data_IF_528482715499
#
_entry.id   IF_528482715499
#
_cell.length_a   1.000
_cell.length_b   1.000
_cell.length_c   1.000
_cell.angle_alpha   90.00
_cell.angle_beta   90.00
_cell.angle_gamma   90.00
#
_symmetry.space_group_name_H-M   'P 1'
#
loop_
_entity.id
_entity.type
_entity.pdbx_description
1 polymer ?
#
# COMPACT_ATOMS: atom_id res chain seq x y z
N UNK A 1 33.12 -15.28 -23.56
CA UNK A 1 33.28 -15.24 -21.98
C UNK A 1 32.57 -16.57 -22.28
N UNK A 2 32.50 -17.93 -21.14
CA UNK A 2 31.90 -18.81 -21.37
C UNK A 2 30.72 -18.59 -20.48
N UNK A 3 29.61 -18.90 -21.20
CA UNK A 3 28.23 -18.18 -20.66
C UNK A 3 28.12 -19.21 -19.30
N UNK A 4 28.25 -20.07 -19.03
CA UNK A 4 28.55 -20.59 -17.54
C UNK A 4 28.90 -20.19 -16.60
N UNK A 5 29.99 -20.04 -16.57
CA UNK A 5 30.88 -19.32 -15.64
C UNK A 5 30.16 -18.01 -15.24
N UNK A 6 29.47 -17.65 -15.45
CA UNK A 6 28.19 -16.19 -15.31
C UNK A 6 27.13 -16.46 -14.21
N UNK A 7 26.62 -16.02 -13.59
CA UNK A 7 25.19 -16.19 -12.61
C UNK A 7 24.27 -16.39 -13.88
N UNK A 8 24.04 -15.84 -15.13
CA UNK A 8 23.56 -15.01 -15.80
C UNK A 8 22.10 -15.92 -16.33
N UNK A 9 22.60 -17.13 -16.60
CA UNK A 9 22.05 -18.43 -16.69
C UNK A 9 20.54 -18.98 -16.06
N UNK A 10 21.04 -18.95 -14.93
CA UNK A 10 20.48 -18.76 -13.60
C UNK A 10 19.59 -17.92 -13.52
N UNK A 11 19.92 -16.62 -13.32
CA UNK A 11 18.82 -15.52 -13.59
C UNK A 11 17.94 -15.40 -14.37
N UNK A 12 18.29 -15.82 -15.62
CA UNK A 12 17.01 -15.66 -16.95
C UNK A 12 16.14 -17.38 -16.91
N UNK A 13 16.76 -18.06 -15.98
CA UNK A 13 15.79 -19.71 -16.05
C UNK A 13 14.58 -19.01 -14.64
N UNK A 14 14.96 -18.47 -13.64
CA UNK A 14 14.11 -18.27 -12.63
C UNK A 14 12.93 -17.26 -13.25
N UNK A 15 13.58 -15.93 -13.87
CA UNK A 15 13.10 -15.21 -14.54
C UNK A 15 11.13 -15.44 -15.26
N UNK A 16 11.34 -16.08 -15.45
CA UNK A 16 9.85 -17.67 -16.11
C UNK A 16 8.96 -17.80 -14.97
N UNK A 17 9.46 -17.47 -13.51
CA UNK A 17 8.20 -17.49 -12.46
C UNK A 17 7.34 -16.40 -12.38
N UNK A 18 7.98 -15.40 -12.90
CA UNK A 18 7.11 -13.95 -12.60
C UNK A 18 6.24 -13.56 -13.00
N UNK A 19 5.73 -14.69 -14.32
CA UNK A 19 4.30 -15.24 -15.13
C UNK A 19 3.60 -16.58 -14.76
N UNK A 20 3.81 -17.06 -13.35
CA UNK A 20 3.59 -18.27 -12.94
C UNK A 20 2.59 -17.90 -11.87
N UNK A 21 1.22 -17.83 -11.84
CA UNK A 21 0.22 -17.75 -11.08
C UNK A 21 0.11 -19.09 -9.96
N UNK A 22 0.05 -18.37 -8.69
CA UNK A 22 -0.48 -19.40 -7.57
C UNK A 22 -1.49 -20.10 -7.83
N UNK A 23 -1.57 -21.38 -7.39
CA UNK A 23 -2.33 -22.36 -7.97
C UNK A 23 -3.70 -22.72 -7.01
N UNK A 24 -3.31 -22.21 -5.66
CA UNK A 24 -4.62 -22.30 -4.93
C UNK A 24 -5.68 -21.20 -4.89
N UNK A 25 -5.11 -20.04 -5.75
CA UNK A 25 -6.26 -19.19 -5.80
C UNK A 25 -6.46 -19.40 -6.99
N UNK A 26 -6.13 -19.95 -8.10
CA UNK A 26 -6.66 -19.52 -9.33
C UNK A 26 -8.24 -20.17 -9.31
N UNK A 27 -8.47 -21.15 -8.52
CA UNK A 27 -9.72 -21.52 -9.07
C UNK A 27 -11.08 -20.68 -8.30
N UNK A 28 -10.82 -20.07 -7.41
CA UNK A 28 -11.52 -19.29 -6.50
C UNK A 28 -11.75 -17.97 -6.55
N UNK A 29 -10.93 -17.20 -7.23
CA UNK A 29 -10.41 -15.95 -7.14
C UNK A 29 -10.31 -15.10 -8.57
N UNK A 30 -10.50 -13.60 -8.66
CA UNK A 30 -10.62 -13.02 -10.05
C UNK A 30 -9.30 -12.83 -10.88
N UNK A 31 -9.05 -12.62 -11.77
CA UNK A 31 -7.78 -12.45 -12.43
C UNK A 31 -6.90 -12.06 -12.27
N UNK A 32 -6.44 -11.51 -10.81
CA UNK A 32 -5.31 -10.97 -10.18
C UNK A 32 -5.07 -12.41 -9.46
N UNK A 33 -4.96 -13.35 -9.77
CA UNK A 33 -4.27 -14.68 -9.18
C UNK A 33 -2.80 -14.21 -8.65
N UNK A 34 -2.32 -14.36 -7.24
CA UNK A 34 -0.92 -14.48 -6.89
C UNK A 34 -0.42 -15.12 -7.74
N UNK A 35 0.89 -14.45 -7.98
CA UNK A 35 2.05 -14.94 -8.53
C UNK A 35 3.07 -15.60 -7.45
N UNK A 36 3.79 -16.81 -7.99
CA UNK A 36 4.58 -17.35 -7.12
C UNK A 36 5.89 -16.43 -6.24
N UNK A 37 6.21 -15.83 -7.08
CA UNK A 37 7.19 -15.05 -6.91
C UNK A 37 6.85 -14.01 -5.84
N UNK A 38 5.50 -13.34 -5.50
CA UNK A 38 4.98 -12.37 -4.51
C UNK A 38 4.88 -13.29 -3.37
N UNK A 39 4.43 -14.52 -3.52
CA UNK A 39 4.49 -15.29 -1.93
C UNK A 39 5.71 -15.54 -1.42
N UNK A 40 7.40 -15.91 -2.82
CA UNK A 40 8.08 -16.25 -1.94
C UNK A 40 9.16 -14.98 -1.39
N UNK A 41 8.77 -13.94 -2.22
CA UNK A 41 9.23 -12.83 -1.61
C UNK A 41 8.61 -12.57 0.25
N UNK A 42 7.35 -12.25 0.29
CA UNK A 42 6.69 -12.02 1.51
C UNK A 42 7.01 -13.32 2.41
N UNK A 43 7.36 -14.12 1.98
CA UNK A 43 7.82 -15.48 3.31
C UNK A 43 8.80 -14.88 3.48
N UNK A 44 9.67 -14.47 2.67
CA UNK A 44 11.20 -14.29 2.90
C UNK A 44 11.50 -13.03 3.81
N UNK A 45 10.48 -11.43 3.49
CA UNK A 45 10.63 -10.68 4.51
C UNK A 45 9.81 -11.08 6.21
N UNK A 46 8.72 -11.93 6.18
CA UNK A 46 8.56 -12.83 7.14
C UNK A 46 9.93 -13.16 7.68
N UNK A 47 10.20 -13.77 7.27
CA UNK A 47 11.44 -14.48 7.99
C UNK A 47 12.48 -13.49 8.81
N UNK A 48 12.52 -12.35 7.82
CA UNK A 48 14.08 -11.37 8.17
C UNK A 48 13.53 -10.44 9.31
N UNK A 49 11.95 -10.61 9.21
CA UNK A 49 11.12 -9.81 10.17
C UNK A 49 10.85 -10.30 11.79
N UNK A 50 11.46 -12.05 11.56
CA UNK A 50 11.24 -13.16 12.90
C UNK A 50 12.43 -12.77 13.68
N UNK A 51 11.84 -12.22 14.90
CA UNK A 51 12.88 -12.02 16.17
C UNK A 51 14.13 -13.26 16.82
N UNK A 52 13.14 -14.23 16.53
CA UNK A 52 13.96 -15.65 16.55
C UNK A 52 15.09 -16.27 15.67
N UNK A 53 14.53 -15.51 14.56
CA UNK A 53 15.67 -16.03 13.38
C UNK A 53 16.93 -14.75 12.70
N UNK A 54 18.04 -15.37 13.48
CA UNK A 54 19.24 -14.92 13.53
C UNK A 54 20.20 -15.31 12.92
N UNK A 55 21.41 -14.54 12.06
CA UNK A 55 22.56 -15.22 11.50
C UNK A 55 22.23 -16.60 10.27
N UNK A 56 22.84 -17.91 10.85
CA UNK A 56 22.46 -19.01 9.85
C UNK A 56 20.99 -19.51 9.35
N UNK A 57 20.62 -19.35 10.49
CA UNK A 57 19.53 -19.99 11.26
C UNK A 57 18.13 -19.00 9.93
N UNK A 58 18.50 -17.61 10.02
CA UNK A 58 17.52 -16.36 9.15
C UNK A 58 17.90 -16.77 7.46
N UNK A 59 19.62 -16.59 7.25
CA UNK A 59 19.69 -16.88 6.12
C UNK A 59 19.20 -18.40 5.18
N UNK A 60 19.16 -19.37 6.17
CA UNK A 60 18.58 -20.58 6.10
C UNK A 60 16.99 -20.47 5.76
N UNK A 61 16.60 -20.00 6.41
CA UNK A 61 15.48 -19.63 6.20
C UNK A 61 14.47 -18.94 4.61
N UNK A 62 15.22 -17.95 4.98
CA UNK A 62 15.50 -17.15 3.47
C UNK A 62 15.47 -18.20 2.14
N UNK A 63 16.94 -18.89 1.92
CA UNK A 63 16.62 -19.51 0.93
C UNK A 63 15.63 -20.40 0.77
N UNK A 64 14.98 -21.04 2.21
CA UNK A 64 14.21 -22.03 2.02
C UNK A 64 13.06 -21.70 1.63
N UNK A 65 12.33 -20.53 1.85
CA UNK A 65 11.19 -19.50 1.26
C UNK A 65 11.63 -19.68 -0.36
N UNK A 66 12.55 -18.92 -1.08
CA UNK A 66 13.54 -18.98 -2.25
C UNK A 66 13.42 -20.22 -2.82
N UNK A 67 13.38 -21.29 -2.28
CA UNK A 67 12.99 -22.67 -3.50
C UNK A 67 12.15 -23.46 -3.14
N UNK A 68 11.29 -23.40 -2.26
CA UNK A 68 10.46 -24.22 -1.75
C UNK A 68 8.91 -24.45 -3.09
N UNK A 69 8.88 -23.06 -3.89
CA UNK A 69 7.77 -23.29 -4.82
C UNK A 69 8.62 -23.43 -6.02
N UNK A 70 10.02 -23.08 -6.16
CA UNK A 70 10.38 -22.88 -7.67
C UNK A 70 10.91 -23.95 -7.96
N UNK A 71 10.70 -25.50 -7.26
CA UNK A 71 10.75 -26.42 -7.89
C UNK A 71 9.75 -27.06 -8.51
N UNK A 72 8.26 -26.50 -8.15
CA UNK A 72 7.01 -26.61 -9.14
C UNK A 72 7.36 -26.08 -10.30
N UNK A 73 8.04 -24.67 -10.33
CA UNK A 73 8.13 -24.34 -12.06
C UNK A 73 8.85 -24.85 -12.77
N UNK A 74 10.24 -25.16 -12.23
CA UNK A 74 11.14 -25.93 -13.03
C UNK A 74 10.81 -27.18 -13.53
N UNK A 75 9.82 -27.43 -13.26
CA UNK A 75 9.10 -28.65 -13.97
C UNK A 75 8.18 -28.34 -15.18
N UNK A 76 7.68 -27.27 -15.19
CA UNK A 76 7.00 -26.79 -15.98
C UNK A 76 5.74 -26.96 -15.91
N UNK A 77 4.89 -27.46 -14.50
CA UNK A 77 3.66 -27.42 -14.30
C UNK A 77 3.17 -26.06 -13.52
N UNK A 78 2.17 -25.62 -14.09
CA UNK A 78 1.64 -24.77 -13.57
C UNK A 78 0.40 -25.86 -12.96
N UNK A 79 0.88 -25.62 -11.57
CA UNK A 79 -0.22 -26.73 -10.87
C UNK A 79 -1.62 -26.06 -11.22
N UNK A 80 -2.58 -26.83 -11.61
CA UNK A 80 -3.94 -26.93 -11.28
C UNK A 80 -4.00 -28.11 -10.51
N UNK A 81 -4.44 -27.25 -9.06
CA UNK A 81 -4.21 -28.45 -7.98
C UNK A 81 -5.62 -29.04 -8.32
N UNK A 82 -5.13 -30.64 -8.21
CA UNK A 82 -6.16 -31.53 -8.84
C UNK A 82 -5.27 -32.92 -7.95
N UNK A 83 -5.67 -33.19 -6.39
CA UNK A 83 -5.32 -33.59 -5.25
C UNK A 83 -5.33 -35.40 -5.75
N UNK A 84 -5.24 -35.48 -7.12
CA UNK A 84 -5.88 -37.04 -7.85
C UNK A 84 -4.15 -37.58 -8.55
N UNK A 85 -3.02 -36.32 -8.22
CA UNK A 85 -2.26 -36.54 -9.31
C UNK A 85 -0.66 -36.59 -8.65
N UNK A 86 -0.38 -37.21 -7.29
CA UNK A 86 1.01 -37.23 -6.64
C UNK A 86 1.37 -39.10 -6.78
N UNK A 87 1.93 -38.98 -7.96
CA UNK A 87 3.79 -39.12 -7.66
C UNK A 87 4.50 -38.54 -8.64
N UNK A 88 3.82 -37.95 -9.40
CA UNK A 88 4.42 -37.70 -10.76
C UNK A 88 5.55 -36.54 -10.74
N UNK A 89 5.06 -35.17 -9.82
CA UNK A 89 5.37 -34.27 -9.23
C UNK A 89 6.59 -34.26 -8.78
N UNK A 90 7.27 -35.11 -7.54
CA UNK A 90 8.43 -34.56 -6.69
C UNK A 90 9.50 -35.14 -7.36
N UNK A 91 9.43 -35.70 -8.63
CA UNK A 91 10.71 -36.28 -9.31
C UNK A 91 11.15 -35.15 -10.61
N UNK A 92 10.26 -34.56 -10.98
CA UNK A 92 10.49 -33.41 -11.89
C UNK A 92 10.75 -32.04 -11.16
N UNK A 93 10.09 -31.69 -10.05
CA UNK A 93 10.43 -31.05 -8.86
C UNK A 93 12.00 -30.96 -8.48
N UNK A 94 12.51 -32.03 -8.36
CA UNK A 94 14.09 -32.62 -8.08
C UNK A 94 15.02 -32.12 -9.42
N UNK A 95 14.53 -32.68 -10.62
CA UNK A 95 15.27 -32.40 -11.76
C UNK A 95 15.27 -30.80 -11.94
N UNK A 96 14.21 -30.52 -11.49
CA UNK A 96 14.19 -29.06 -11.95
C UNK A 96 15.25 -28.01 -11.23
N UNK A 97 15.06 -28.15 -9.92
CA UNK A 97 16.26 -28.00 -8.66
C UNK A 97 17.61 -28.19 -8.76
N UNK A 98 17.88 -29.34 -9.27
CA UNK A 98 19.36 -30.07 -9.57
C UNK A 98 19.58 -28.87 -10.95
N UNK A 99 18.68 -28.55 -11.79
CA UNK A 99 19.12 -28.19 -13.35
C UNK A 99 19.57 -26.65 -12.66
N UNK A 100 18.70 -26.00 -11.84
CA UNK A 100 19.20 -24.27 -11.33
C UNK A 100 20.66 -24.39 -10.90
N UNK A 101 20.98 -25.45 -9.93
CA UNK A 101 21.92 -25.90 -9.08
C UNK A 101 22.97 -25.90 -10.00
N UNK A 102 22.72 -26.69 -11.42
CA UNK A 102 23.87 -26.99 -12.13
C UNK A 102 24.26 -25.36 -13.06
N UNK A 103 23.55 -24.62 -13.24
CA UNK A 103 23.43 -23.40 -13.80
C UNK A 103 24.17 -22.59 -12.83
N UNK A 104 24.40 -22.73 -11.43
CA UNK A 104 25.12 -21.88 -10.46
C UNK A 104 26.67 -22.47 -10.11
N UNK A 105 26.84 -23.95 -10.50
CA UNK A 105 28.19 -24.44 -9.55
C UNK A 105 29.61 -24.09 -10.30
N UNK A 106 29.53 -23.27 -11.23
CA UNK A 106 30.83 -22.53 -11.54
C UNK A 106 31.20 -21.08 -11.08
N UNK A 107 30.13 -20.33 -11.52
CA UNK A 107 29.63 -18.96 -10.62
C UNK A 107 29.32 -18.80 -8.84
N UNK A 108 28.66 -19.57 -8.80
CA UNK A 108 28.29 -19.92 -7.22
C UNK A 108 28.26 -21.30 -6.51
N UNK A 109 29.23 -21.44 -6.38
CA UNK A 109 29.20 -23.15 -6.11
C UNK A 109 28.77 -23.13 -4.70
N UNK A 110 28.59 -22.46 -3.72
CA UNK A 110 28.39 -22.17 -2.85
C UNK A 110 26.14 -22.49 -2.50
N UNK A 111 26.43 -21.50 -3.23
CA UNK A 111 24.66 -20.86 -3.41
C UNK A 111 24.36 -22.61 -4.25
N UNK A 112 24.89 -23.45 -5.02
CA UNK A 112 24.83 -24.63 -5.93
C UNK A 112 24.41 -25.56 -5.09
N UNK A 113 24.77 -25.72 -4.14
CA UNK A 113 25.00 -26.60 -2.74
C UNK A 113 23.53 -26.45 -1.93
N UNK A 114 23.80 -25.32 -1.77
CA UNK A 114 22.83 -24.79 -0.71
C UNK A 114 20.98 -24.65 -1.30
N UNK A 115 20.68 -24.80 -2.53
CA UNK A 115 19.70 -24.54 -3.18
C UNK A 115 18.79 -26.77 -3.01
N UNK A 116 19.38 -27.35 -3.50
CA UNK A 116 18.56 -28.68 -2.95
C UNK A 116 18.86 -29.15 -1.10
N UNK A 117 20.16 -29.05 -0.61
CA UNK A 117 19.56 -28.91 0.48
C UNK A 117 18.57 -28.33 1.36
N UNK A 118 18.29 -26.99 0.97
CA UNK A 118 17.08 -26.46 1.96
C UNK A 118 16.01 -26.85 0.75
N UNK A 119 15.95 -27.25 -0.31
CA UNK A 119 14.56 -28.00 -0.61
C UNK A 119 14.34 -29.29 0.38
N UNK A 120 15.33 -29.85 0.55
CA UNK A 120 15.57 -31.63 0.66
C UNK A 120 14.84 -30.89 2.24
N UNK A 121 15.09 -29.98 3.52
CA UNK A 121 15.20 -29.80 4.18
C UNK A 121 13.42 -29.03 5.02
N UNK A 122 13.09 -27.97 4.00
CA UNK A 122 11.78 -28.12 4.10
C UNK A 122 10.28 -29.31 3.67
N UNK A 123 11.20 -30.32 2.81
CA UNK A 123 10.29 -31.51 2.35
C UNK A 123 10.32 -32.19 3.71
N UNK A 124 11.19 -32.32 4.11
CA UNK A 124 11.66 -33.50 5.55
C UNK A 124 10.97 -32.90 6.68
N UNK A 125 10.65 -31.28 7.12
CA UNK A 125 10.13 -30.36 7.78
C UNK A 125 10.72 -30.74 9.75
N UNK A 126 11.79 -31.42 9.82
CA UNK A 126 12.20 -31.74 10.97
C UNK A 126 12.89 -30.96 11.67
N UNK A 127 13.54 -29.51 10.92
CA UNK A 127 14.46 -28.86 12.12
C UNK A 127 13.62 -27.71 12.26
N UNK A 128 13.98 -26.72 13.12
CA UNK A 128 13.33 -25.88 13.75
C UNK A 128 13.26 -24.40 12.82
N UNK A 129 13.70 -24.90 12.12
CA UNK A 129 14.12 -23.09 10.79
C UNK A 129 12.95 -24.14 9.88
N UNK A 130 13.38 -25.14 9.04
CA UNK A 130 11.93 -25.82 8.38
C UNK A 130 10.48 -25.85 8.73
N UNK A 131 10.53 -26.00 10.07
CA UNK A 131 8.96 -26.13 10.73
C UNK A 131 8.72 -24.52 11.29
N UNK A 132 9.58 -23.84 11.06
CA UNK A 132 9.20 -22.41 10.94
C UNK A 132 8.67 -21.86 9.77
N UNK A 133 9.50 -22.01 8.75
CA UNK A 133 9.19 -21.83 7.27
C UNK A 133 7.65 -22.12 7.09
N UNK A 134 7.08 -23.68 7.36
CA UNK A 134 5.89 -24.28 6.69
C UNK A 134 4.83 -23.42 8.40
N UNK A 135 4.92 -22.82 8.97
CA UNK A 135 3.98 -22.16 9.74
C UNK A 135 4.08 -20.13 9.07
N UNK A 136 5.35 -20.42 8.67
CA UNK A 136 5.03 -18.96 7.76
C UNK A 136 4.52 -19.37 6.89
N UNK A 137 4.69 -20.24 5.47
CA UNK A 137 3.76 -20.19 4.18
C UNK A 137 2.35 -20.54 4.62
N UNK A 138 1.86 -20.82 6.00
CA UNK A 138 0.29 -20.96 6.30
C UNK A 138 0.09 -19.59 6.97
N UNK A 139 0.91 -18.80 7.74
CA UNK A 139 0.53 -17.45 7.91
C UNK A 139 0.23 -16.63 6.79
N UNK A 140 1.56 -16.46 5.73
CA UNK A 140 1.07 -15.74 4.14
C UNK A 140 -0.04 -16.40 3.55
N UNK A 141 -0.31 -17.67 3.50
CA UNK A 141 -2.01 -17.94 2.81
C UNK A 141 -2.81 -17.19 3.78
N UNK A 142 -2.88 -17.62 4.94
CA UNK A 142 -3.77 -16.60 6.14
C UNK A 142 -4.44 -15.11 5.41
N UNK A 143 -2.20 -14.20 5.38
CA UNK A 143 -2.70 -13.09 5.00
C UNK A 143 -3.03 -12.73 3.24
N UNK A 144 -3.02 -13.73 2.72
CA UNK A 144 -3.38 -13.60 1.04
C UNK A 144 -5.31 -13.97 1.23
N UNK A 145 -5.15 -14.39 2.19
CA UNK A 145 -7.10 -14.46 1.96
C UNK A 145 -7.60 -13.46 2.57
N UNK A 146 -7.44 -12.78 3.51
CA UNK A 146 -8.02 -11.59 3.88
C UNK A 146 -7.77 -10.35 3.06
N UNK A 147 -6.06 -10.35 2.11
CA UNK A 147 -6.16 -9.37 0.93
C UNK A 147 -7.41 -9.38 -0.10
N UNK A 148 -7.67 -11.01 -0.42
CA UNK A 148 -8.47 -10.96 -1.24
C UNK A 148 -9.71 -10.48 -1.23
N UNK A 149 -10.22 -10.44 0.18
CA UNK A 149 -11.84 -10.33 0.35
C UNK A 149 -11.81 -8.69 0.70
N UNK A 150 -10.57 -7.96 1.28
CA UNK A 150 -10.67 -6.06 0.69
C UNK A 150 -10.17 -6.14 -0.58
N UNK A 151 -10.58 -6.89 -1.55
CA UNK A 151 -10.45 -6.44 -3.18
C UNK A 151 -11.49 -7.35 -3.50
N UNK A 152 -12.69 -7.22 -3.09
CA UNK A 152 -14.55 -7.41 -3.41
C UNK A 152 -13.82 -8.78 -3.75
N UNK A 153 -13.05 -10.35 -3.60
CA UNK A 153 -13.14 -11.43 -4.19
C UNK A 153 -14.24 -12.27 -3.28
N UNK A 154 -14.78 -12.40 -2.43
CA UNK A 154 -15.89 -13.12 -1.52
C UNK A 154 -16.48 -12.44 -0.26
N UNK A 155 -17.52 -12.75 0.69
CA UNK A 155 -17.71 -11.96 1.96
C UNK A 155 -17.16 -12.76 3.01
N UNK A 156 -16.83 -12.49 4.41
CA UNK A 156 -16.07 -13.16 5.35
C UNK A 156 -16.50 -14.13 5.96
N UNK A 157 -18.22 -14.46 5.44
CA UNK A 157 -18.98 -15.81 5.77
C UNK A 157 -18.54 -16.80 4.73
N UNK A 158 -17.96 -16.73 3.83
CA UNK A 158 -17.59 -17.47 2.95
C UNK A 158 -16.15 -18.57 2.68
N UNK A 159 -15.20 -18.19 4.37
CA UNK A 159 -14.03 -18.82 4.46
C UNK A 159 -14.25 -18.61 5.85
N UNK A 160 -14.04 -20.12 6.56
CA UNK A 160 -13.45 -20.00 8.08
C UNK A 160 -12.37 -19.93 8.10
N UNK A 161 -11.70 -19.10 9.32
CA UNK A 161 -10.40 -18.36 9.17
C UNK A 161 -9.87 -19.40 9.93
N UNK A 162 -10.57 -19.77 10.98
CA UNK A 162 -9.65 -21.00 11.92
C UNK A 162 -9.01 -22.03 11.80
N UNK A 163 -9.21 -22.95 10.74
CA UNK A 163 -8.72 -23.46 10.23
C UNK A 163 -7.57 -23.36 9.40
N UNK A 164 -7.45 -22.09 8.98
CA UNK A 164 -5.98 -21.74 8.60
C UNK A 164 -5.32 -20.99 9.56
N UNK A 165 -5.62 -20.76 10.38
CA UNK A 165 -4.71 -20.55 11.83
C UNK A 165 -4.24 -21.85 12.24
N UNK A 166 -5.12 -23.13 12.39
CA UNK A 166 -4.78 -23.76 12.45
C UNK A 166 -3.38 -24.62 12.10
N UNK A 167 -2.40 -24.77 13.41
CA UNK A 167 -0.87 -25.06 13.25
C UNK A 167 0.37 -24.16 13.16
N UNK A 168 0.05 -23.05 12.83
CA UNK A 168 0.26 -21.93 13.73
C UNK A 168 0.82 -21.69 15.16
N UNK A 169 1.59 -21.95 15.32
CA UNK A 169 2.15 -22.64 17.33
C UNK A 169 3.42 -21.60 17.29
N UNK A 170 4.11 -21.20 16.53
CA UNK A 170 5.41 -20.19 17.12
C UNK A 170 4.63 -19.22 17.86
N UNK A 171 4.94 -18.71 18.69
CA UNK A 171 4.56 -17.66 19.44
C UNK A 171 4.19 -16.27 18.61
N UNK A 172 5.27 -16.12 18.64
CA UNK A 172 5.31 -14.56 17.34
C UNK A 172 4.60 -14.32 16.45
N UNK A 173 4.47 -15.38 15.39
CA UNK A 173 3.55 -15.95 14.35
C UNK A 173 1.73 -16.12 14.51
N UNK A 174 1.95 -16.84 15.49
CA UNK A 174 0.36 -17.06 16.44
C UNK A 174 -0.27 -15.37 16.48
N UNK A 175 0.78 -14.70 17.30
CA UNK A 175 0.27 -13.40 17.65
C UNK A 175 -0.18 -12.89 16.18
N UNK A 176 0.97 -12.47 15.77
CA UNK A 176 0.41 -11.66 14.21
C UNK A 176 -1.14 -12.55 13.30
N UNK A 177 -0.91 -13.50 13.44
CA UNK A 177 -2.29 -14.32 13.00
C UNK A 177 -3.64 -13.69 13.67
N UNK A 178 -3.25 -13.91 15.10
CA UNK A 178 -4.48 -13.24 15.83
C UNK A 178 -5.14 -12.04 15.34
N UNK A 179 -3.60 -11.15 15.45
CA UNK A 179 -4.27 -9.79 14.97
C UNK A 179 -4.68 -9.72 13.16
N UNK A 180 -4.36 -10.81 12.81
CA UNK A 180 -5.13 -10.76 11.08
C UNK A 180 -6.53 -10.76 11.44
N UNK A 181 -6.67 -12.04 12.34
CA UNK A 181 -8.35 -12.28 12.62
C UNK A 181 -9.07 -11.26 13.58
N UNK A 182 -8.38 -10.83 14.03
CA UNK A 182 -9.01 -10.15 15.29
C UNK A 182 -9.05 -8.23 14.87
N UNK A 183 -8.43 -8.07 13.42
CA UNK A 183 -9.03 -7.07 13.13
C UNK A 183 -9.94 -6.59 12.58
N UNK A 184 -10.86 -5.79 12.49
CA UNK A 184 -12.22 -5.03 12.81
C UNK A 184 -12.41 -4.98 10.79
N UNK A 185 -11.92 -6.24 10.08
CA UNK A 185 -12.24 -6.14 8.27
C UNK A 185 -13.76 -6.09 7.99
N UNK A 186 -14.54 -6.31 9.12
CA UNK A 186 -15.81 -5.92 8.51
C UNK A 186 -16.48 -4.60 8.52
N UNK A 187 -15.30 -3.67 8.84
CA UNK A 187 -15.09 -2.11 8.33
C UNK A 187 -15.20 -2.23 7.07
N UNK A 188 -14.96 -2.96 6.43
CA UNK A 188 -14.83 -3.18 4.72
C UNK A 188 -15.76 -3.44 3.85
N UNK A 189 -16.58 -4.65 4.03
CA UNK A 189 -17.66 -5.43 4.13
C UNK A 189 -18.88 -4.87 4.07
N UNK A 190 -18.94 -3.14 4.85
CA UNK A 190 -20.24 -2.30 4.75
C UNK A 190 -18.94 -1.35 3.48
N UNK A 191 -19.03 -1.77 2.45
CA UNK A 191 -19.43 -0.66 1.67
C UNK A 191 -20.73 -0.24 1.53
N UNK A 192 -21.43 0.20 2.42
CA UNK A 192 -22.48 1.07 2.77
C UNK A 192 -22.00 2.51 1.87
N UNK A 193 -22.81 2.29 0.67
CA UNK A 193 -22.08 3.76 0.33
C UNK A 193 -23.02 4.98 1.31
N UNK A 194 -21.65 5.26 1.70
CA UNK A 194 -21.50 6.42 2.51
C UNK A 194 -22.43 7.10 2.56
N UNK A 195 -23.67 7.43 3.22
CA UNK A 195 -24.89 7.81 3.32
C UNK A 195 -24.39 9.52 3.60
N UNK A 196 -23.14 9.45 4.44
CA UNK A 196 -22.78 10.69 4.16
C UNK A 196 -21.60 11.78 3.50
N UNK A 197 -21.56 12.89 2.87
CA UNK A 197 -21.28 13.42 1.60
C UNK A 197 -19.25 13.32 2.00
N UNK A 198 -18.27 12.27 1.07
CA UNK A 198 -17.40 12.92 1.23
C UNK A 198 -17.01 14.00 0.75
N UNK A 199 -15.89 15.26 0.26
CA UNK A 199 -15.66 16.21 -0.39
C UNK A 199 -14.30 16.67 -0.13
N UNK A 200 -13.44 16.10 -0.96
CA UNK A 200 -12.00 16.04 -1.75
C UNK A 200 -11.33 17.77 -2.01
N UNK A 201 -11.03 18.46 -1.31
CA UNK A 201 -9.99 19.65 -1.80
C UNK A 201 -8.83 19.66 -2.06
N UNK A 202 -8.74 19.86 -3.02
CA UNK A 202 -7.22 19.74 -4.20
C UNK A 202 -6.96 21.33 -4.59
N UNK A 203 -5.45 21.61 -4.73
CA UNK A 203 -5.34 22.70 -5.04
C UNK A 203 -4.38 23.35 -4.08
N UNK A 204 -3.25 24.51 -4.22
CA UNK A 204 -2.93 25.25 -3.28
C UNK A 204 -3.47 26.27 -3.74
N UNK A 205 -4.24 27.10 -2.18
CA UNK A 205 -4.91 28.46 -2.09
C UNK A 205 -3.18 29.01 -1.83
N UNK A 206 -2.94 30.61 -3.10
CA UNK A 206 -2.01 31.45 -2.40
C UNK A 206 -2.09 32.26 -1.55
N UNK A 207 -2.40 32.14 -0.31
CA UNK A 207 -2.37 32.96 0.72
C UNK A 207 -1.06 33.46 1.42
N UNK A 208 -0.82 34.49 1.45
CA UNK A 208 0.54 34.97 2.46
C UNK A 208 0.26 34.32 3.99
N UNK A 209 -1.01 33.46 4.55
CA UNK A 209 -0.36 33.30 6.03
C UNK A 209 -1.42 31.54 5.57
N UNK A 210 -0.48 30.85 6.01
CA UNK A 210 -1.20 29.61 6.88
C UNK A 210 -2.32 29.55 7.71
N UNK A 211 -2.56 30.75 8.49
CA UNK A 211 -3.41 30.63 9.22
C UNK A 211 -4.68 30.91 8.60
N UNK A 212 -4.74 31.78 7.66
CA UNK A 212 -6.58 32.31 6.82
C UNK A 212 -6.76 31.36 5.93
N UNK A 213 -6.37 30.40 5.64
CA UNK A 213 -6.91 29.56 4.62
C UNK A 213 -7.77 28.58 5.50
N UNK A 214 -6.57 27.57 6.36
CA UNK A 214 -7.40 26.54 7.22
C UNK A 214 -8.74 27.20 7.79
N UNK A 215 -8.80 28.61 8.23
CA UNK A 215 -9.98 28.73 8.82
C UNK A 215 -11.28 28.89 8.10
N UNK A 216 -11.24 29.09 6.76
CA UNK A 216 -12.11 29.22 5.76
C UNK A 216 -12.92 27.81 5.14
N UNK A 217 -11.84 26.58 5.13
CA UNK A 217 -12.82 25.43 5.25
C UNK A 217 -13.29 24.90 6.05
N UNK A 218 -13.17 25.13 7.31
CA UNK A 218 -13.16 24.95 8.75
C UNK A 218 -14.66 25.66 8.80
N UNK A 219 -14.84 26.63 8.71
CA UNK A 219 -16.05 27.38 8.47
C UNK A 219 -16.86 26.93 7.99
N UNK A 220 -17.03 26.56 6.53
CA UNK A 220 -17.81 25.91 5.67
C UNK A 220 -17.85 24.74 6.35
N UNK A 221 -17.19 23.93 6.65
CA UNK A 221 -17.74 22.66 7.41
C UNK A 221 -18.12 22.56 8.86
N UNK A 222 -18.36 23.54 9.11
CA UNK A 222 -19.18 24.17 10.68
C UNK A 222 -20.54 24.31 10.21
N UNK A 223 -20.61 25.40 8.97
CA UNK A 223 -22.06 25.83 8.64
C UNK A 223 -22.95 24.05 8.17
N UNK A 224 -22.28 23.75 7.49
CA UNK A 224 -22.85 22.42 7.12
C UNK A 224 -23.06 21.43 7.77
N UNK A 225 -22.41 21.16 8.94
CA UNK A 225 -22.48 19.92 9.95
C UNK A 225 -21.28 19.13 9.18
N UNK A 226 -20.69 19.47 8.29
CA UNK A 226 -19.28 17.88 8.12
C UNK A 226 -18.27 18.25 9.09
N UNK A 227 -17.31 17.23 8.83
CA UNK A 227 -16.07 17.47 9.48
C UNK A 227 -14.63 17.68 8.36
N UNK A 228 -14.43 18.45 9.03
CA UNK A 228 -12.95 19.04 8.25
C UNK A 228 -11.65 17.98 8.91
N UNK A 229 -10.82 17.47 7.78
CA UNK A 229 -10.09 17.01 7.98
C UNK A 229 -9.03 17.62 7.09
N UNK A 230 -7.44 17.72 7.39
CA UNK A 230 -6.71 18.53 6.65
C UNK A 230 -5.73 17.29 7.01
N UNK A 231 -5.09 16.75 5.92
CA UNK A 231 -4.16 15.37 5.76
C UNK A 231 -2.63 16.56 6.22
N UNK A 232 -2.52 17.15 6.27
CA UNK A 232 -0.97 18.07 6.64
C UNK A 232 -1.26 18.11 8.39
N UNK A 233 -2.33 18.42 8.78
CA UNK A 233 -2.77 18.72 9.91
C UNK A 233 -2.63 17.09 10.57
N UNK A 234 -2.80 16.26 10.37
CA UNK A 234 -2.39 14.51 10.54
C UNK A 234 -1.68 14.05 10.74
N UNK A 235 -0.78 14.95 9.58
CA UNK A 235 0.93 14.41 9.48
C UNK A 235 1.42 15.02 10.64
N UNK A 236 0.91 16.43 10.91
CA UNK A 236 2.05 17.03 11.82
C UNK A 236 1.55 16.64 13.52
N UNK A 237 0.31 16.28 13.76
CA UNK A 237 -0.50 15.41 14.70
C UNK A 237 0.46 13.58 14.97
N UNK A 238 0.35 12.98 14.35
CA UNK A 238 1.17 11.67 14.12
C UNK A 238 2.78 11.79 14.15
N UNK A 239 3.33 12.73 13.35
CA UNK A 239 4.70 13.54 13.61
C UNK A 239 4.93 13.93 15.15
N UNK A 240 4.10 14.65 15.94
CA UNK A 240 4.22 15.25 17.35
C UNK A 240 4.04 14.13 18.33
N UNK A 241 3.29 13.02 17.90
CA UNK A 241 2.53 11.93 19.02
C UNK A 241 3.98 11.13 19.40
N UNK A 242 3.61 11.54 21.28
CA UNK A 242 4.85 10.50 21.61
C UNK A 242 5.37 9.28 21.22
N UNK A 243 5.77 8.35 20.89
CA UNK A 243 6.02 7.21 21.11
C UNK A 243 5.39 6.28 18.45
N UNK A 244 5.24 7.51 18.26
CA UNK A 244 4.89 6.76 17.12
C UNK A 244 6.08 6.45 16.31
N UNK A 245 5.74 5.74 15.83
CA UNK A 245 6.76 4.91 14.66
C UNK A 245 7.03 5.71 13.61
N UNK A 246 6.29 6.42 13.24
CA UNK A 246 6.07 6.96 11.73
C UNK A 246 6.44 8.58 11.76
N UNK A 247 7.10 9.02 13.24
CA UNK A 247 7.35 10.29 13.47
C UNK A 247 8.36 11.16 12.64
N UNK A 248 9.30 10.40 12.95
CA UNK A 248 10.70 10.60 12.20
C UNK A 248 10.68 10.39 10.65
N UNK A 249 10.03 9.58 10.21
CA UNK A 249 9.90 9.31 8.81
C UNK A 249 8.91 10.52 8.51
N UNK A 250 8.20 10.66 9.14
CA UNK A 250 7.28 12.40 8.59
C UNK A 250 8.45 13.84 8.26
N UNK A 251 8.59 13.84 9.70
CA UNK A 251 10.14 14.86 9.76
C UNK A 251 10.35 14.54 8.76
N UNK A 252 11.55 13.63 8.23
CA UNK A 252 12.50 13.44 7.25
C UNK A 252 11.87 13.19 5.99
N UNK A 253 10.81 13.27 5.66
CA UNK A 253 10.00 13.39 4.21
C UNK A 253 9.71 14.96 4.08
N UNK A 254 8.75 15.75 5.12
CA UNK A 254 8.80 16.93 5.41
C UNK A 254 10.46 17.43 5.00
N UNK A 255 11.24 17.32 5.55
CA UNK A 255 12.59 17.90 5.13
C UNK A 255 13.04 17.98 3.57
N UNK A 256 12.43 17.06 3.02
CA UNK A 256 12.60 16.18 1.64
C UNK A 256 11.81 16.78 0.65
N UNK A 257 10.68 17.44 1.04
CA UNK A 257 9.73 17.52 0.34
C UNK A 257 9.48 16.39 -0.43
N UNK A 258 9.06 15.46 0.26
CA UNK A 258 8.72 14.08 -0.69
C UNK A 258 7.33 14.17 -0.21
N UNK A 259 6.42 12.97 -1.00
CA UNK A 259 5.78 12.49 -1.02
C UNK A 259 5.04 11.19 -0.14
N UNK A 260 4.08 10.98 0.72
CA UNK A 260 4.16 10.43 1.60
C UNK A 260 3.71 9.12 0.82
N UNK A 261 3.61 7.91 1.18
CA UNK A 261 3.38 6.30 1.20
C UNK A 261 1.77 6.85 1.26
N UNK A 262 0.92 5.81 0.36
CA UNK A 262 -1.01 6.00 0.19
C UNK A 262 -1.09 4.85 1.48
N UNK A 263 -0.52 4.20 2.09
CA UNK A 263 -0.93 3.32 2.95
C UNK A 263 -0.60 4.39 4.33
N UNK A 264 0.26 5.34 4.80
CA UNK A 264 0.44 6.18 5.72
C UNK A 264 -0.13 6.93 5.81
N UNK A 265 -1.03 7.48 5.07
CA UNK A 265 -1.83 8.86 4.59
C UNK A 265 -3.63 8.04 4.52
N UNK A 266 -3.47 7.17 4.11
CA UNK A 266 -5.16 6.29 4.11
C UNK A 266 -5.16 5.71 6.20
N UNK A 267 -4.18 5.79 6.55
CA UNK A 267 -3.98 5.11 7.55
C UNK A 267 -4.63 6.22 8.60
N UNK A 268 -3.96 7.48 8.35
CA UNK A 268 -4.57 8.76 9.12
C UNK A 268 -5.83 8.78 8.63
N UNK A 269 -6.18 8.89 7.46
CA UNK A 269 -7.53 9.31 7.35
C UNK A 269 -8.67 8.86 7.95
N UNK A 270 -8.46 6.90 7.33
CA UNK A 270 -9.34 6.06 7.94
C UNK A 270 -10.15 5.98 8.99
N UNK A 271 -9.30 6.45 10.16
CA UNK A 271 -9.97 6.66 11.71
C UNK A 271 -10.92 8.00 11.46
N UNK A 272 -10.04 8.82 11.08
CA UNK A 272 -11.11 10.18 10.80
C UNK A 272 -12.49 10.27 9.80
N UNK A 273 -12.12 9.89 8.95
CA UNK A 273 -13.81 9.57 7.80
C UNK A 273 -14.68 8.70 9.10
N UNK A 274 -14.20 7.88 9.91
CA UNK A 274 -15.03 6.89 10.46
C UNK A 274 -14.78 7.13 11.45
N UNK A 275 -15.06 8.77 12.30
CA UNK A 275 -15.32 9.19 13.45
C UNK A 275 -16.58 9.80 13.02
N UNK A 276 -15.70 10.77 11.65
CA UNK A 276 -16.81 11.33 11.21
C UNK A 276 -18.15 10.91 10.93
N UNK A 277 -18.17 10.63 10.39
CA UNK A 277 -19.45 9.29 10.11
C UNK A 277 -20.35 8.47 11.00
N UNK A 278 -19.51 8.13 12.10
CA UNK A 278 -20.23 7.74 13.37
C UNK A 278 -21.10 9.11 13.92
N UNK A 279 -20.69 10.34 13.59
CA UNK A 279 -21.32 11.50 14.34
C UNK A 279 -22.96 11.76 13.10
N UNK A 280 -22.85 10.93 12.05
CA UNK A 280 -23.51 11.13 11.14
C UNK A 280 -23.63 12.30 9.98
N UNK A 281 -22.08 12.93 9.87
CA UNK A 281 -21.75 13.90 9.46
C UNK A 281 -20.68 13.85 8.19
N UNK A 282 -20.67 14.26 7.22
CA UNK A 282 -19.93 14.48 6.07
C UNK A 282 -18.42 14.69 6.43
N UNK A 283 -17.27 14.20 5.87
CA UNK A 283 -16.33 14.45 5.58
C UNK A 283 -15.78 15.54 4.45
N UNK A 284 -15.09 16.86 4.83
CA UNK A 284 -14.52 17.67 3.67
C UNK A 284 -13.07 17.69 3.88
N UNK A 285 -12.05 16.86 3.39
CA UNK A 285 -10.77 16.53 3.40
C UNK A 285 -9.61 17.30 2.51
N UNK A 286 -8.95 18.28 3.17
CA UNK A 286 -8.00 18.99 1.99
C UNK A 286 -6.57 18.53 2.56
N UNK A 287 -6.17 18.78 1.30
CA UNK A 287 -4.89 18.55 0.77
C UNK A 287 -4.67 17.01 0.13
N UNK A 288 -5.69 16.19 -0.14
CA UNK A 288 -5.45 15.22 -0.66
C UNK A 288 -6.88 14.85 -1.69
N UNK A 289 -6.70 13.63 -2.25
CA UNK A 289 -5.02 12.84 -2.85
C UNK A 289 -4.17 14.04 -3.27
N UNK A 290 -2.78 13.29 -3.18
CA UNK A 290 -1.76 14.40 -4.09
C UNK A 290 -1.30 13.48 -5.15
N UNK A 291 -1.47 12.00 -4.97
CA UNK A 291 -1.30 11.25 -6.28
C UNK A 291 -2.53 10.04 -6.53
N UNK A 292 -2.07 9.84 -7.47
CA UNK A 292 -2.96 8.20 -8.14
C UNK A 292 -3.31 7.62 -7.38
N UNK A 293 -1.99 6.69 -6.87
CA UNK A 293 -1.82 5.57 -5.98
C UNK A 293 -2.89 6.25 -4.75
N UNK A 294 -2.61 7.26 -4.13
CA UNK A 294 -3.32 7.60 -2.88
C UNK A 294 -5.24 7.58 -2.80
N UNK A 295 -5.24 8.02 -4.21
CA UNK A 295 -6.73 8.16 -4.94
C UNK A 295 -7.22 6.33 -4.71
N UNK A 296 -6.37 5.52 -5.89
CA UNK A 296 -6.76 4.60 -5.89
C UNK A 296 -7.07 3.86 -4.84
N UNK A 297 -5.80 3.49 -3.72
CA UNK A 297 -5.94 3.27 -2.10
C UNK A 297 -7.17 3.39 -1.50
N UNK A 298 -7.39 5.40 -1.42
CA UNK A 298 -8.66 5.43 -1.12
C UNK A 298 -9.98 4.93 -1.67
N UNK A 299 -10.30 4.53 -2.86
CA UNK A 299 -11.63 4.06 -3.33
C UNK A 299 -11.58 2.51 -3.12
N UNK A 300 -10.24 2.22 -2.62
CA UNK A 300 -10.85 0.82 -2.33
C UNK A 300 -10.65 0.50 -0.80
N UNK A 301 -10.29 1.17 0.21
CA UNK A 301 -10.27 1.01 1.46
C UNK A 301 -10.96 1.89 2.67
N UNK A 302 -11.42 3.08 1.56
CA UNK A 302 -12.73 4.07 2.33
C UNK A 302 -14.10 4.29 1.62
N UNK A 303 -13.94 4.80 0.49
CA UNK A 303 -15.33 5.16 -0.33
C UNK A 303 -14.86 5.46 -1.67
N UNK A 304 -15.18 4.46 -2.96
CA UNK A 304 -15.52 5.00 -4.43
C UNK A 304 -16.23 6.12 -4.37
N UNK A 305 -17.22 6.53 -3.69
CA UNK A 305 -18.05 7.87 -3.71
C UNK A 305 -17.96 9.10 -3.18
N UNK A 306 -17.28 10.03 -4.00
CA UNK A 306 -16.83 10.71 -3.26
C UNK A 306 -16.83 12.60 -4.35
N UNK A 307 -16.74 13.83 -3.86
CA UNK A 307 -16.87 14.82 -4.85
C UNK A 307 -15.51 15.63 -4.44
N UNK A 308 -15.37 15.78 -5.25
CA UNK A 308 -13.65 17.03 -5.50
C UNK A 308 -14.28 18.68 -6.16
N UNK A 309 -13.85 19.33 -5.25
CA UNK A 309 -13.48 20.85 -5.40
C UNK A 309 -11.89 20.90 -5.65
N UNK A 310 -11.15 21.74 -7.03
CA UNK A 310 -10.37 21.80 -7.65
C UNK A 310 -9.70 23.16 -7.77
N UNK A 311 -9.34 23.62 -7.19
CA UNK A 311 -8.57 25.38 -6.43
C UNK A 311 -7.95 25.52 -8.04
N UNK A 312 -7.88 26.42 -9.06
CA UNK A 312 -7.38 26.91 -10.03
C UNK A 312 -6.98 28.44 -9.81
N UNK A 313 -5.85 27.94 -9.94
CA UNK A 313 -4.77 29.27 -9.96
C UNK A 313 -4.34 29.80 -11.88
N UNK A 314 -4.53 31.25 -11.98
CA UNK A 314 -4.32 31.12 -12.89
C UNK A 314 -2.85 31.80 -13.13
N UNK A 315 -1.68 31.11 -14.45
CA UNK A 315 -0.64 31.33 -14.16
C UNK A 315 0.06 32.49 -13.79
N UNK A 316 -0.62 33.40 -14.37
CA UNK A 316 -0.12 34.97 -14.46
C UNK A 316 -0.13 35.33 -12.47
N UNK A 317 -1.36 34.95 -12.20
CA UNK A 317 -1.21 35.40 -10.13
C UNK A 317 -0.46 34.15 -9.78
N UNK A 318 0.21 33.53 -10.13
CA UNK A 318 0.28 32.42 -9.62
C UNK A 318 2.27 32.76 -9.28
N UNK A 319 2.91 33.63 -10.47
CA UNK A 319 4.11 34.35 -9.84
C UNK A 319 3.95 35.26 -9.03
N UNK A 320 2.99 36.52 -8.96
CA UNK A 320 2.91 37.78 -8.10
C UNK A 320 2.66 37.48 -6.81
N UNK A 321 1.76 36.35 -6.50
CA UNK A 321 2.04 36.18 -4.99
C UNK A 321 3.12 35.26 -4.38
N UNK A 322 3.45 34.62 -5.09
CA UNK A 322 5.03 33.80 -4.78
C UNK A 322 5.95 34.79 -4.30
N UNK A 323 6.47 36.04 -5.24
CA UNK A 323 7.03 37.48 -4.73
C UNK A 323 6.54 38.23 -3.51
N UNK A 324 5.14 38.06 -3.20
CA UNK A 324 4.79 39.17 -2.24
C UNK A 324 5.27 38.49 -0.83
N UNK A 325 5.20 36.90 -0.70
CA UNK A 325 5.12 36.09 0.13
C UNK A 325 6.43 36.40 0.57
N UNK A 326 7.24 35.78 -0.05
CA UNK A 326 8.74 36.15 -0.01
C UNK A 326 9.35 37.76 0.59
N UNK A 327 8.21 38.52 0.64
CA UNK A 327 8.86 40.29 1.19
C UNK A 327 8.47 40.35 2.40
N UNK A 328 7.69 39.21 2.67
CA UNK A 328 7.33 39.37 4.54
C UNK A 328 8.21 38.41 5.48
N UNK A 329 8.87 37.64 5.05
CA UNK A 329 10.10 37.34 5.78
C UNK A 329 11.76 37.85 5.40
N UNK A 330 11.98 39.04 5.70
CA UNK A 330 13.02 39.51 6.36
C UNK A 330 13.72 39.03 7.70
N UNK A 331 13.90 37.38 8.04
CA UNK A 331 14.87 37.02 8.74
C UNK A 331 15.70 36.57 7.84
N UNK A 332 16.74 36.91 8.08
CA UNK A 332 18.18 35.75 7.10
C UNK A 332 18.30 34.32 7.54
N UNK A 333 17.99 33.54 6.87
CA UNK A 333 18.30 31.84 6.29
C UNK A 333 17.27 31.21 6.38
N UNK A 334 17.33 30.58 4.96
CA UNK A 334 16.71 29.15 4.37
C UNK A 334 14.75 29.74 4.26
N UNK A 335 14.17 30.07 3.33
CA UNK A 335 13.16 29.77 2.34
C UNK A 335 13.23 30.31 1.06
N UNK A 336 14.48 30.62 0.73
CA UNK A 336 14.41 30.44 -1.23
C UNK A 336 13.72 29.33 -1.88
N UNK A 337 13.65 28.15 -1.19
CA UNK A 337 13.03 26.98 -1.88
C UNK A 337 11.72 26.46 -1.85
N UNK A 338 11.04 27.58 -1.17
CA UNK A 338 8.98 27.01 -1.42
C UNK A 338 8.45 27.37 -2.49
N UNK A 339 9.50 28.62 -3.00
CA UNK A 339 8.31 29.00 -4.73
C UNK A 339 8.93 27.98 -5.52
N UNK A 340 9.87 27.00 -5.47
CA UNK A 340 10.08 26.49 -6.86
C UNK A 340 9.75 24.62 -7.23
N UNK A 341 9.75 24.13 -5.66
CA UNK A 341 9.77 22.65 -5.61
C UNK A 341 8.75 22.12 -4.93
N UNK A 342 7.45 22.55 -5.19
CA UNK A 342 6.04 21.35 -4.75
C UNK A 342 5.38 21.70 -5.98
N UNK A 343 5.79 21.18 -7.31
CA UNK A 343 5.29 21.18 -8.30
C UNK A 343 5.50 19.59 -8.83
N UNK A 344 4.49 18.65 -8.46
CA UNK A 344 3.91 17.38 -8.65
C UNK A 344 3.93 18.00 -10.28
N UNK A 345 4.82 17.49 -10.84
CA UNK A 345 5.03 17.13 -12.74
C UNK A 345 3.56 17.61 -13.26
N UNK A 346 3.72 18.25 -13.75
CA UNK A 346 2.15 18.80 -14.22
C UNK A 346 1.45 17.83 -15.29
N UNK A 347 2.39 17.14 -15.89
CA UNK A 347 1.72 15.61 -15.94
C UNK A 347 0.83 14.76 -14.83
N UNK A 348 1.77 14.61 -13.94
CA UNK A 348 1.03 13.71 -12.91
C UNK A 348 -0.18 14.50 -12.01
N UNK A 349 -0.13 15.93 -11.92
CA UNK A 349 -1.45 16.86 -11.77
C UNK A 349 -2.22 16.30 -12.46
N UNK A 350 -2.52 16.47 -13.77
CA UNK A 350 -3.28 16.09 -14.87
C UNK A 350 -3.67 14.62 -14.56
N UNK A 351 -2.98 13.82 -14.70
CA UNK A 351 -3.22 12.47 -14.15
C UNK A 351 -4.12 12.27 -12.87
N UNK A 352 -3.96 12.88 -12.26
CA UNK A 352 -4.36 12.53 -10.61
C UNK A 352 -5.86 13.39 -11.01
N UNK A 353 -6.19 14.70 -11.69
CA UNK A 353 -7.30 15.44 -12.29
C UNK A 353 -8.52 14.45 -13.05
N UNK A 354 -7.61 13.91 -13.86
CA UNK A 354 -8.63 13.43 -14.83
C UNK A 354 -8.92 12.06 -14.04
N UNK A 355 -8.13 11.06 -13.29
CA UNK A 355 -8.95 10.08 -12.39
C UNK A 355 -9.79 11.16 -11.45
N UNK A 356 -9.53 11.86 -10.60
CA UNK A 356 -10.87 12.12 -10.16
C UNK A 356 -12.06 12.75 -10.59
N UNK A 357 -12.03 13.25 -12.10
CA UNK A 357 -12.98 13.71 -12.33
C UNK A 357 -13.60 12.53 -13.05
N UNK A 358 -13.90 11.45 -12.96
CA UNK A 358 -14.83 10.35 -12.79
C UNK A 358 -15.51 10.13 -11.54
N UNK A 359 -15.23 11.07 -10.73
CA UNK A 359 -16.83 11.31 -9.72
C UNK A 359 -16.93 12.90 -9.56
N UNK A 360 -18.18 13.04 -8.81
CA UNK A 360 -18.51 14.77 -9.06
C UNK A 360 -17.23 15.74 -9.10
N UNK A 361 -16.46 16.51 -9.88
CA UNK A 361 -15.40 17.37 -9.74
C UNK A 361 -15.91 19.04 -10.17
N UNK A 362 -15.50 19.95 -9.38
CA UNK A 362 -15.98 21.17 -9.90
C UNK A 362 -14.65 22.10 -9.88
N UNK A 363 -14.12 23.04 -10.56
CA UNK A 363 -13.36 23.52 -10.70
C UNK A 363 -13.72 24.83 -9.98
N UNK A 364 -13.00 25.37 -9.27
CA UNK A 364 -13.05 27.18 -8.90
C UNK A 364 -11.93 27.92 -9.09
N UNK A 365 -12.15 28.96 -9.52
CA UNK A 365 -11.41 30.03 -9.94
C UNK A 365 -10.62 30.41 -8.64
N UNK A 366 -9.75 30.13 -7.97
CA UNK A 366 -8.99 31.03 -6.78
C UNK A 366 -8.51 32.15 -6.64
N UNK A 367 -8.33 33.01 -8.07
CA UNK A 367 -7.80 34.20 -8.87
C UNK A 367 -8.42 35.17 -7.88
N UNK A 368 -9.50 35.37 -7.74
CA UNK A 368 -10.60 36.25 -6.66
C UNK A 368 -10.31 36.60 -5.31
N UNK A 369 -10.84 37.34 -4.82
CA UNK A 369 -11.17 37.79 -3.38
C UNK A 369 -11.26 37.11 -2.10
N UNK A 370 -10.72 36.73 -1.25
CA UNK A 370 -10.71 35.70 -0.58
C UNK A 370 -12.37 35.08 -0.36
N UNK A 371 -13.28 36.63 -0.21
CA UNK A 371 -14.76 36.20 0.27
C UNK A 371 -15.38 35.93 -1.25
N UNK A 372 -15.04 36.21 -2.22
CA UNK A 372 -16.00 35.76 -3.57
C UNK A 372 -14.80 34.25 -3.80
N UNK A 373 -14.23 33.76 -3.24
CA UNK A 373 -13.52 32.40 -3.13
C UNK A 373 -13.91 31.39 -2.54
N UNK A 374 -14.52 32.33 -1.25
CA UNK A 374 -15.13 31.31 -0.02
C UNK A 374 -16.58 31.54 -0.57
N UNK A 375 -17.25 31.94 -0.85
CA UNK A 375 -19.05 32.42 -1.63
C UNK A 375 -18.98 31.01 -2.76
N UNK A 376 -17.83 31.04 -3.70
CA UNK A 376 -17.96 30.03 -4.41
C UNK A 376 -17.99 28.51 -4.00
N UNK A 377 -16.53 28.65 -3.27
CA UNK A 377 -16.69 27.01 -2.62
C UNK A 377 -17.81 26.91 -1.41
N UNK A 378 -18.20 27.34 -1.15
CA UNK A 378 -19.54 27.25 0.48
C UNK A 378 -20.58 27.51 -0.71
N UNK A 379 -21.10 27.85 -2.20
CA UNK A 379 -21.96 27.63 -2.92
C UNK A 379 -21.89 25.99 -3.61
N UNK A 380 -20.69 25.50 -3.85
CA UNK A 380 -20.39 24.14 -4.34
C UNK A 380 -20.59 23.23 -3.20
N UNK A 381 -20.28 23.23 -2.04
CA UNK A 381 -20.07 22.77 -1.33
C UNK A 381 -22.00 22.23 -0.83
N UNK A 382 -22.87 23.49 -1.28
CA UNK A 382 -24.18 22.97 -0.88
C UNK A 382 -24.80 22.36 -1.19
N UNK A 383 -24.48 22.06 -3.11
CA UNK A 383 -24.85 21.87 -4.10
C UNK A 383 -24.43 20.30 -4.17
N UNK A 384 -23.35 20.06 -3.69
CA UNK A 384 -22.66 18.29 -3.46
C UNK A 384 -23.94 18.20 -1.86
N UNK A 385 -23.56 18.31 -1.06
CA UNK A 385 -24.50 18.14 0.40
C UNK A 385 -25.86 17.87 -0.08
N UNK A 386 -26.56 18.98 -1.18
CA UNK A 386 -28.33 18.53 -1.76
C UNK A 386 -27.79 17.28 -2.76
N UNK A 387 -27.17 17.08 -3.12
CA UNK A 387 -27.15 15.70 -3.96
C UNK A 387 -27.67 14.82 -3.12
#
# INVERSE_FOLDING_TARGET
>A
MDRLTSPLPFLEAIESLKAVKNSRWALHSSPESERLYDKMYQMALVCLAHPDLSGEDEVNAVIMCMVHDVAHVASGEVTLVDDSRLPQSTIEEEIGLKHLAYLLKESSPTLADRLPEALLEYKNCETRVSKLVRQIEKFETLHQAVIGWQKGSGTRDDVDLDPMCEGITDPWLAKQADNICREDWDTLDETSETKTPIIFVIGKYACGSEMGDQSQFRLIADEFSIGYISIDDLLQEEQSRPGSIFGRFIEEANENLANFPASLAITLLKSKVKESELTGKGALIRGFPQSISQAVVFEREISNVYSTICLEYPVETRMERATIGGESSQQEGSNAREGETSWVSESSSRALVDHLSRNFFQRVDAAGSHDEVYAEIRGVVRAIIKR
#
